data_IF_975317697273
#
_entry.id   IF_975317697273
#
_cell.length_a   1.000
_cell.length_b   1.000
_cell.length_c   1.000
_cell.angle_alpha   90.00
_cell.angle_beta   90.00
_cell.angle_gamma   90.00
#
_symmetry.space_group_name_H-M   'P 1'
#
loop_
_entity.id
_entity.type
_entity.pdbx_description
1 polymer ?
#
# COMPACT_ATOMS: atom_id res chain seq x y z
N UNK A 1 -17.47 -9.26 -0.89
CA UNK A 1 -15.98 -8.96 -0.01
C UNK A 1 -15.85 -7.53 0.26
N UNK A 2 -15.55 -7.07 1.03
CA UNK A 2 -15.59 -5.48 1.90
C UNK A 2 -14.22 -5.10 1.51
N UNK A 3 -14.10 -4.40 0.62
CA UNK A 3 -12.73 -3.59 0.32
C UNK A 3 -12.26 -2.87 1.88
N UNK A 4 -11.27 -3.51 2.26
CA UNK A 4 -10.20 -2.93 3.09
C UNK A 4 -8.95 -1.68 2.79
N UNK A 5 -9.24 -0.62 2.98
CA UNK A 5 -8.92 0.47 2.44
C UNK A 5 -7.44 0.69 3.57
N UNK A 6 -7.08 -0.18 4.32
CA UNK A 6 -6.16 -0.21 5.06
C UNK A 6 -5.09 -0.89 3.70
N UNK A 7 -5.37 -2.19 2.98
CA UNK A 7 -4.30 -2.53 2.49
C UNK A 7 -3.24 -1.16 1.70
N UNK A 8 -4.41 -0.60 1.25
CA UNK A 8 -3.99 0.80 -0.05
C UNK A 8 -3.30 1.82 1.31
N UNK A 9 -3.71 2.30 2.68
CA UNK A 9 -2.86 2.82 3.50
C UNK A 9 -1.23 2.44 3.65
N UNK A 10 -1.66 0.97 4.11
CA UNK A 10 -0.21 0.23 4.29
C UNK A 10 0.44 -0.16 3.51
N UNK A 11 0.01 -0.65 2.31
CA UNK A 11 0.58 -0.94 1.01
C UNK A 11 1.38 0.34 -0.07
N UNK A 12 0.85 1.42 0.14
CA UNK A 12 1.26 2.45 -0.48
C UNK A 12 1.20 1.86 -2.01
N UNK A 13 0.44 1.42 -2.61
CA UNK A 13 -0.04 0.99 -3.33
C UNK A 13 -0.84 1.89 -5.24
N UNK A 14 -0.33 1.86 -6.09
CA UNK A 14 -1.25 2.61 -7.05
C UNK A 14 -2.63 1.93 -7.10
N UNK A 15 -3.29 2.64 -7.87
CA UNK A 15 -4.68 1.90 -8.18
C UNK A 15 -4.83 1.01 -9.12
N UNK A 16 -4.04 1.58 -10.19
CA UNK A 16 -3.87 0.05 -11.28
C UNK A 16 -3.66 -1.38 -10.56
N UNK A 17 -2.07 -0.89 -9.67
CA UNK A 17 -1.28 -2.16 -9.19
C UNK A 17 -2.57 -2.55 -8.24
N UNK A 18 -3.17 -1.84 -7.68
CA UNK A 18 -4.59 -2.68 -6.74
C UNK A 18 -5.25 -2.84 -7.35
N UNK A 19 -6.17 -2.99 -8.17
CA UNK A 19 -7.23 -3.41 -9.27
C UNK A 19 -6.63 -4.55 -9.82
N UNK A 20 -5.42 -4.83 -10.50
CA UNK A 20 -4.65 -5.74 -10.79
C UNK A 20 -4.39 -6.99 -9.77
N UNK A 21 -4.99 -6.61 -8.46
CA UNK A 21 -3.75 -7.65 -7.97
C UNK A 21 -4.44 -8.92 -7.50
N UNK A 22 -4.00 -10.33 -7.74
CA UNK A 22 -4.55 -11.60 -7.80
C UNK A 22 -4.36 -12.22 -7.01
N UNK A 23 -4.77 -13.14 -6.31
CA UNK A 23 -4.33 -14.18 -4.73
C UNK A 23 -3.35 -14.56 -5.17
N UNK A 24 -2.77 -15.27 -6.68
CA UNK A 24 -1.60 -15.84 -6.96
C UNK A 24 -0.36 -14.79 -6.43
N UNK A 25 -0.64 -13.64 -6.30
CA UNK A 25 0.54 -12.52 -5.92
C UNK A 25 0.80 -12.40 -4.32
N UNK A 26 -0.50 -12.95 -3.79
CA UNK A 26 -0.64 -12.82 -1.91
C UNK A 26 0.24 -13.91 -1.45
N UNK A 27 1.05 -14.29 -0.88
CA UNK A 27 1.94 -14.91 -0.59
C UNK A 27 1.42 -14.73 1.82
N UNK A 28 1.10 -15.42 2.26
CA UNK A 28 0.82 -15.95 3.61
C UNK A 28 2.53 -16.12 4.33
N UNK A 29 3.20 -15.41 5.08
CA UNK A 29 4.32 -15.12 5.80
C UNK A 29 4.12 -16.13 6.96
N UNK A 30 5.21 -16.66 7.72
CA UNK A 30 5.20 -17.30 9.34
C UNK A 30 4.99 -16.14 10.04
N UNK A 31 5.31 -15.41 9.88
CA UNK A 31 5.25 -13.70 10.94
C UNK A 31 3.75 -13.61 10.73
N UNK A 32 2.98 -14.15 9.97
CA UNK A 32 1.36 -13.85 9.98
C UNK A 32 1.30 -12.45 8.94
N UNK A 33 2.02 -11.85 8.48
CA UNK A 33 1.88 -10.93 7.28
C UNK A 33 1.96 -11.35 5.68
N UNK A 34 1.26 -10.82 5.42
CA UNK A 34 1.10 -10.79 4.10
C UNK A 34 2.43 -10.11 3.29
N UNK A 35 2.85 -11.09 2.22
CA UNK A 35 3.96 -10.69 0.92
C UNK A 35 2.67 -10.40 -0.48
N UNK A 36 2.90 -9.11 -0.86
CA UNK A 36 2.17 -8.41 -2.18
C UNK A 36 3.30 -8.76 -3.15
N UNK A 37 3.61 -9.31 -4.08
CA UNK A 37 3.87 -9.45 -5.17
C UNK A 37 3.29 -8.47 -6.13
N UNK A 38 4.03 -7.30 -6.41
CA UNK A 38 3.24 -6.21 -7.25
C UNK A 38 3.84 -5.44 -8.81
N UNK A 39 3.42 -6.00 -9.69
CA UNK A 39 3.96 -5.30 -11.12
C UNK A 39 4.12 -3.72 -10.91
N UNK A 40 5.21 -3.25 -11.15
CA UNK A 40 4.87 -2.00 -11.47
C UNK A 40 5.55 -1.55 -13.02
N UNK A 41 5.81 -0.48 -13.48
CA UNK A 41 5.93 -0.14 -14.51
C UNK A 41 7.49 -0.62 -15.56
N UNK A 42 6.85 -1.26 -16.76
CA UNK A 42 7.90 -2.39 -17.46
C UNK A 42 8.44 -3.74 -16.96
N UNK A 43 7.16 -4.08 -16.26
CA UNK A 43 7.33 -5.58 -15.59
C UNK A 43 7.89 -5.07 -14.60
N UNK A 44 8.44 -4.32 -13.90
CA UNK A 44 9.34 -5.07 -12.88
C UNK A 44 9.03 -5.63 -11.44
N UNK A 45 8.79 -6.42 -10.72
CA UNK A 45 8.14 -6.86 -9.91
C UNK A 45 8.53 -6.61 -8.86
N UNK A 46 7.98 -5.67 -7.24
CA UNK A 46 8.66 -5.29 -5.68
C UNK A 46 7.92 -5.99 -4.77
N UNK A 47 8.24 -6.81 -3.89
CA UNK A 47 7.60 -7.15 -2.90
C UNK A 47 7.43 -5.91 -2.08
N UNK A 48 6.05 -5.74 -1.42
CA UNK A 48 5.40 -5.23 -0.13
C UNK A 48 5.00 -6.02 0.70
N UNK A 49 5.09 -5.92 2.21
CA UNK A 49 4.64 -6.00 3.17
C UNK A 49 3.26 -5.47 3.78
N UNK A 50 2.28 -6.42 4.01
CA UNK A 50 1.68 -5.59 4.76
C UNK A 50 1.41 -6.59 6.48
N UNK A 51 1.00 -5.25 7.24
CA UNK A 51 1.14 -6.27 8.64
C UNK A 51 0.15 -7.04 8.81
N UNK A 52 0.73 -7.81 9.90
CA UNK A 52 -0.11 -9.20 9.99
C UNK A 52 -1.60 -8.66 10.72
N UNK A 53 -2.02 -7.44 11.13
CA UNK A 53 -3.28 -7.23 11.53
C UNK A 53 -4.30 -6.66 10.53
N UNK A 54 -3.73 -6.27 9.21
CA UNK A 54 -4.35 -6.03 7.88
C UNK A 54 -4.50 -7.11 7.79
N UNK A 55 -3.69 -8.15 7.13
CA UNK A 55 -2.88 -9.46 6.17
C UNK A 55 -4.27 -10.08 7.13
N UNK A 56 -4.32 -10.75 8.39
CA UNK A 56 -5.28 -11.17 8.55
C UNK A 56 -6.66 -11.02 8.37
N UNK A 57 -7.14 -10.01 8.02
CA UNK A 57 -8.90 -9.79 7.17
C UNK A 57 -8.23 -9.56 5.48
N UNK A 58 -7.69 -9.47 5.16
CA UNK A 58 -7.54 -9.79 3.87
C UNK A 58 -7.78 -11.40 3.70
N UNK A 59 -6.54 -12.16 4.46
CA UNK A 59 -7.11 -13.56 4.29
C UNK A 59 -8.12 -14.09 4.53
N UNK A 60 -9.15 -13.60 5.23
CA UNK A 60 -10.17 -13.78 5.63
C UNK A 60 -11.13 -13.82 4.96
N UNK A 61 -11.11 -12.46 3.86
CA UNK A 61 -11.55 -11.97 3.04
C UNK A 61 -11.74 -13.24 1.82
N UNK A 62 -10.54 -13.97 1.62
CA UNK A 62 -10.65 -14.67 0.84
C UNK A 62 -11.18 -16.05 0.55
N UNK A 63 -11.88 -16.46 1.22
CA UNK A 63 -12.80 -17.64 1.50
C UNK A 63 -12.28 -18.67 0.26
N UNK A 64 -12.89 -19.39 -0.40
CA UNK A 64 -12.71 -20.28 -1.34
C UNK A 64 -11.98 -19.88 -2.69
N UNK A 65 -11.78 -18.39 -3.00
CA UNK A 65 -11.35 -17.64 -3.97
C UNK A 65 -10.18 -18.18 -4.33
N UNK A 66 -9.95 -18.67 -6.03
CA UNK A 66 -9.14 -19.31 -6.62
C UNK A 66 -7.84 -18.32 -6.64
N UNK A 67 -6.28 -18.66 -7.16
CA UNK A 67 -5.69 -18.25 -7.09
C UNK A 67 -5.63 -17.07 -8.21
N UNK A 68 -6.37 -17.24 -9.50
CA UNK A 68 -6.43 -16.54 -10.61
C UNK A 68 -7.54 -15.16 -10.48
N UNK A 69 -8.10 -15.44 -8.98
CA UNK A 69 -9.09 -14.58 -8.72
C UNK A 69 -8.88 -13.65 -8.36
N UNK A 70 -9.35 -12.02 -8.47
CA UNK A 70 -9.05 -10.52 -7.95
C UNK A 70 -9.18 -10.47 -6.44
N UNK A 71 -8.17 -9.92 -5.66
CA UNK A 71 -7.90 -9.43 -4.71
C UNK A 71 -9.01 -8.43 -4.46
N UNK A 72 -9.66 -8.20 -4.68
CA UNK A 72 -10.16 -6.75 -4.66
C UNK A 72 -11.72 -6.94 -5.94
N UNK A 73 -12.28 -7.92 -5.73
CA UNK A 73 -13.17 -8.16 -6.47
C UNK A 73 -14.58 -7.36 -6.61
N UNK A 74 -15.39 -7.09 -7.58
CA UNK A 74 -16.44 -6.33 -7.61
C UNK A 74 -17.62 -6.97 -6.95
N UNK A 75 -18.07 -6.69 -5.92
CA UNK A 75 -19.62 -7.17 -5.54
C UNK A 75 -20.52 -7.38 -6.63
N UNK A 76 -20.74 -6.35 -7.40
CA UNK A 76 -21.53 -6.09 -8.47
C UNK A 76 -21.38 -6.63 -9.99
N UNK A 77 -20.27 -6.91 -10.35
CA UNK A 77 -19.77 -7.72 -11.37
C UNK A 77 -18.67 -9.21 -10.78
N UNK A 78 -19.60 -10.04 -10.15
CA UNK A 78 -18.80 -11.49 -9.57
C UNK A 78 -17.19 -12.05 -10.70
N UNK A 79 -16.30 -12.03 -10.00
CA UNK A 79 -15.25 -12.61 -11.31
C UNK A 79 -14.30 -11.60 -11.30
N UNK A 80 -14.71 -10.48 -11.61
CA UNK A 80 -14.17 -9.01 -11.79
C UNK A 80 -13.67 -8.53 -11.38
N UNK A 81 -12.59 -7.72 -11.20
CA UNK A 81 -11.74 -6.78 -10.38
C UNK A 81 -12.64 -5.21 -10.03
N UNK A 82 -12.39 -4.61 -8.66
CA UNK A 82 -12.96 -3.30 -8.71
C UNK A 82 -12.34 -2.60 -9.61
N UNK A 83 -12.91 -1.62 -10.14
CA UNK A 83 -12.77 -0.69 -11.30
C UNK A 83 -12.22 0.67 -10.80
N UNK A 84 -11.31 1.51 -11.11
CA UNK A 84 -10.48 2.33 -10.50
C UNK A 84 -11.79 3.81 -9.90
N UNK A 85 -12.56 4.07 -10.72
CA UNK A 85 -13.32 4.58 -9.56
C UNK A 85 -14.31 3.76 -8.61
N UNK A 86 -14.21 2.88 -8.81
CA UNK A 86 -15.31 2.12 -7.56
C UNK A 86 -14.17 2.11 -6.03
N UNK A 87 -12.82 1.93 -6.32
CA UNK A 87 -11.94 1.87 -5.23
C UNK A 87 -11.94 3.30 -4.81
N UNK A 88 -11.89 4.39 -5.60
CA UNK A 88 -11.81 5.95 -4.95
C UNK A 88 -13.70 6.38 -4.57
N UNK A 89 -14.26 6.08 -5.23
CA UNK A 89 -15.73 6.03 -4.74
C UNK A 89 -15.64 5.28 -3.03
N UNK A 90 -15.30 4.12 -3.17
CA UNK A 90 -15.04 3.70 -1.33
C UNK A 90 -14.03 4.88 -0.61
N UNK A 91 -12.84 4.65 -0.91
CA UNK A 91 -11.78 5.52 -0.30
C UNK A 91 -12.39 6.72 0.23
N UNK A 92 -13.67 7.68 -0.78
CA UNK A 92 -14.17 9.14 -0.04
C UNK A 92 -15.45 8.60 0.73
N UNK A 93 -16.00 7.27 0.55
CA UNK A 93 -17.17 7.23 1.76
C UNK A 93 -16.70 6.53 2.82
N UNK A 94 -15.29 5.82 2.76
CA UNK A 94 -14.61 5.76 4.34
C UNK A 94 -14.06 7.62 5.12
N UNK A 95 -13.83 8.28 4.34
CA UNK A 95 -12.85 8.97 4.38
C UNK A 95 -14.65 10.13 5.19
N UNK A 96 -15.15 10.42 4.25
CA UNK A 96 -16.38 10.72 4.91
C UNK A 96 -16.93 10.31 6.41
N UNK A 97 -17.14 8.98 6.55
CA UNK A 97 -17.90 8.28 7.98
C UNK A 97 -16.06 8.36 9.24
N UNK A 98 -15.14 8.67 8.46
CA UNK A 98 -14.30 8.81 9.51
C UNK A 98 -14.09 10.00 9.87
N UNK A 99 -15.18 11.43 9.48
CA UNK A 99 -14.49 12.44 9.30
C UNK A 99 -13.67 13.50 9.12
N UNK A 100 -12.48 12.69 7.90
CA UNK A 100 -11.54 13.38 6.89
C UNK A 100 -11.76 13.46 5.99
N UNK A 101 -10.96 14.35 5.43
CA UNK A 101 -11.11 15.32 4.30
C UNK A 101 -11.80 14.29 3.33
N UNK A 102 -12.83 15.02 2.55
CA UNK A 102 -13.79 13.41 1.41
C UNK A 102 -13.17 13.75 0.39
N UNK A 103 -11.96 14.95 0.05
CA UNK A 103 -11.16 14.59 -1.45
C UNK A 103 -10.33 13.44 -1.49
N UNK A 104 -10.21 12.77 -0.07
CA UNK A 104 -9.63 11.35 0.00
C UNK A 104 -9.28 10.79 -1.38
N UNK A 105 -8.06 10.42 -2.22
CA UNK A 105 -7.88 8.99 -2.88
C UNK A 105 -7.21 8.10 -3.03
N UNK A 106 -6.79 7.05 -3.78
CA UNK A 106 -5.74 5.99 -3.41
C UNK A 106 -4.59 6.90 -3.67
N UNK A 107 -4.62 7.87 -4.31
CA UNK A 107 -3.00 8.37 -4.40
C UNK A 107 -2.92 9.55 -2.81
N UNK A 108 -3.78 9.82 -2.73
CA UNK A 108 -4.01 10.71 -1.01
C UNK A 108 -3.32 9.76 -0.16
N UNK A 109 -3.87 8.60 -0.09
CA UNK A 109 -3.34 6.88 0.61
C UNK A 109 -1.55 6.92 0.66
N UNK A 110 -1.12 6.91 -0.44
CA UNK A 110 -0.47 6.71 -1.08
C UNK A 110 0.75 7.57 -0.65
N UNK A 111 0.53 9.18 -0.96
CA UNK A 111 1.13 9.85 0.16
C UNK A 111 0.81 9.92 1.53
N UNK A 112 0.45 9.54 2.19
CA UNK A 112 0.18 9.32 3.40
C UNK A 112 1.18 8.34 4.08
N UNK A 113 1.11 7.02 2.89
CA UNK A 113 2.07 6.28 3.32
C UNK A 113 3.12 6.60 3.65
N UNK A 114 3.88 7.40 2.20
CA UNK A 114 5.43 8.21 2.26
C UNK A 114 5.90 9.03 3.74
N UNK A 115 4.79 9.64 3.78
CA UNK A 115 5.02 10.91 4.66
C UNK A 115 5.31 10.34 6.01
N UNK A 116 4.12 9.59 6.28
CA UNK A 116 3.92 8.58 8.03
C UNK A 116 5.44 7.72 7.88
N UNK A 117 5.65 6.97 6.56
CA UNK A 117 6.37 5.69 6.98
C UNK A 117 8.44 6.37 7.24
N UNK A 118 8.52 7.71 6.67
CA UNK A 118 9.44 8.71 6.88
C UNK A 118 9.73 9.27 8.22
N UNK A 119 8.36 9.75 8.54
CA UNK A 119 8.15 10.58 9.88
C UNK A 119 8.52 9.19 11.17
N UNK A 120 8.09 8.01 10.74
CA UNK A 120 8.15 7.12 12.15
C UNK A 120 9.63 6.65 11.43
N UNK A 121 10.26 6.98 10.83
CA UNK A 121 11.69 6.78 10.65
C UNK A 121 12.41 5.99 9.87
N UNK A 122 11.49 5.20 8.74
CA UNK A 122 12.14 4.34 7.90
C UNK A 122 13.02 4.94 6.98
N UNK A 123 13.70 4.55 6.41
CA UNK A 123 14.67 5.09 5.15
C UNK A 123 13.88 5.23 4.58
N UNK A 124 14.54 6.79 3.59
CA UNK A 124 13.63 7.16 2.41
C UNK A 124 14.14 5.99 1.22
N UNK A 125 15.35 5.43 0.65
CA UNK A 125 15.45 4.41 -0.01
C UNK A 125 14.53 2.95 0.26
N UNK A 126 14.07 2.89 0.87
CA UNK A 126 13.44 1.31 1.91
C UNK A 126 11.51 1.97 1.59
N UNK A 127 11.37 3.21 1.39
CA UNK A 127 10.10 3.86 1.35
C UNK A 127 9.62 4.41 -0.73
N UNK A 128 11.21 4.30 -1.10
CA UNK A 128 11.13 4.34 -2.67
C UNK A 128 10.85 3.27 -3.19
N UNK A 129 11.61 2.05 -2.55
CA UNK A 129 11.69 0.69 -3.10
C UNK A 129 10.14 -0.06 -2.85
N UNK A 130 9.76 0.16 -1.39
CA UNK A 130 8.48 0.11 -1.55
C UNK A 130 7.25 0.37 -2.49
N UNK A 131 7.67 2.05 -3.02
CA UNK A 131 6.48 2.71 -3.46
C UNK A 131 6.85 2.50 -5.12
N UNK A 132 8.16 1.90 -5.38
CA UNK A 132 8.14 1.46 -6.84
C UNK A 132 8.12 2.99 -7.28
N UNK A 133 9.41 3.52 -6.79
CA UNK A 133 9.70 5.04 -7.61
C UNK A 133 10.96 5.02 -8.22
N UNK A 134 11.19 4.95 -9.42
CA UNK A 134 12.17 5.05 -10.21
C UNK A 134 13.82 5.65 -9.68
N UNK A 135 13.42 6.76 -9.56
CA UNK A 135 13.87 8.06 -8.99
C UNK A 135 13.61 8.44 -7.19
N UNK A 136 14.65 8.38 -5.93
CA UNK A 136 15.00 8.86 -5.21
C UNK A 136 13.86 10.35 -4.78
N UNK A 137 14.33 11.57 -6.06
CA UNK A 137 13.69 12.79 -5.96
C UNK A 137 12.55 12.60 -5.47
N UNK A 138 11.60 11.67 -6.17
CA UNK A 138 10.08 11.58 -5.99
C UNK A 138 9.83 11.39 -4.79
N UNK A 139 10.11 10.50 -4.00
CA UNK A 139 10.42 10.10 -2.47
C UNK A 139 11.08 11.47 -1.62
N UNK A 140 11.73 11.79 -1.70
CA UNK A 140 12.89 12.93 -1.03
C UNK A 140 12.14 14.35 -0.88
N UNK A 141 10.90 14.45 -1.80
CA UNK A 141 9.72 15.65 -1.27
C UNK A 141 9.02 14.95 -0.32
N UNK A 142 8.95 13.94 0.85
CA UNK A 142 8.55 13.62 1.86
C UNK A 142 9.77 13.78 2.89
N UNK A 143 10.70 14.01 3.17
CA UNK A 143 11.85 14.00 3.31
C UNK A 143 12.27 15.47 4.21
N UNK A 144 11.76 15.93 5.14
CA UNK A 144 11.96 16.77 5.62
C UNK A 144 12.82 16.73 6.89
N UNK A 145 14.19 17.40 6.51
CA UNK A 145 15.18 17.72 7.61
C UNK A 145 14.59 18.23 9.36
N UNK A 146 14.53 17.22 10.09
CA UNK A 146 13.93 17.17 11.57
C UNK A 146 15.07 18.54 11.82
N UNK A 147 14.53 19.26 13.09
CA UNK A 147 15.12 20.20 13.79
C UNK A 147 15.89 19.18 14.56
N UNK A 148 17.62 19.12 14.66
CA UNK A 148 17.86 18.96 15.66
C UNK A 148 19.02 17.17 14.74
N UNK A 149 18.29 16.83 14.26
CA UNK A 149 18.92 15.30 13.13
C UNK A 149 20.18 15.69 12.40
N UNK A 150 21.27 15.15 12.73
CA UNK A 150 22.33 15.31 11.93
C UNK A 150 22.89 14.11 11.46
N UNK A 151 23.32 13.52 9.89
CA UNK A 151 24.04 12.45 9.38
C UNK A 151 25.18 12.35 10.82
N UNK A 152 25.81 13.18 11.01
CA UNK A 152 26.90 12.74 12.11
C UNK A 152 26.31 11.77 13.42
N UNK A 153 25.25 11.82 13.68
CA UNK A 153 24.81 11.19 15.04
C UNK A 153 24.65 9.35 14.59
N UNK A 154 24.74 9.52 13.52
CA UNK A 154 25.42 7.96 12.24
C UNK A 154 26.42 7.81 12.50
N UNK A 155 27.77 8.47 12.83
CA UNK A 155 28.98 7.93 12.96
C UNK A 155 29.31 7.35 13.73
N UNK A 156 29.96 6.13 13.80
CA UNK A 156 30.95 5.96 15.49
C UNK A 156 32.34 6.34 15.48
N UNK A 157 32.09 7.21 16.53
CA UNK A 157 33.32 7.98 16.86
C UNK A 157 33.74 7.06 17.57
N UNK A 158 35.02 6.55 17.36
CA UNK A 158 36.32 5.60 17.93
C UNK A 158 36.71 6.54 19.19
#
# INVERSE_FOLDING_TARGET
MRFTPGVVAVGGLRISELVGLTWAQVIRRDSGEAQLEVVGKGDKVRQVLIPAVIAARLFASRGDAPASAPVFESVRNPGHALTDRAVNFIVKAAARRAGVNPAASVHWLRHAHASHAIDNGAPITLVSATLGHADLKTTSVYAHARPGESSGRYLKTK
#
